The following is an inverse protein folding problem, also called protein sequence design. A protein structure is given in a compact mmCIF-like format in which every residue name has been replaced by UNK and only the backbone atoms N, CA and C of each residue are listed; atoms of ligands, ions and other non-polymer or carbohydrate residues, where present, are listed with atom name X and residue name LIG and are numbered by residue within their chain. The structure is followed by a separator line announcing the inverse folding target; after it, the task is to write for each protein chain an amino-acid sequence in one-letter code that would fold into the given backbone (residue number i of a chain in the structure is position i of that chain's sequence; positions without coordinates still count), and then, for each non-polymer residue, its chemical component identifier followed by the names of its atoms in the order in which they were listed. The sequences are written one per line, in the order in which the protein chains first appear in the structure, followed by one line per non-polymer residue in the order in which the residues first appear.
data_IF_763294489372
#
_entry.id   IF_763294489372
#
_cell.length_a   1.000
_cell.length_b   1.000
_cell.length_c   1.000
_cell.angle_alpha   90.00
_cell.angle_beta   90.00
_cell.angle_gamma   90.00
#
_symmetry.space_group_name_H-M   'P 1'
#
loop_
_entity.id
_entity.type
_entity.pdbx_description
1 polymer ?
#
# COMPACT_ATOMS: atom_id res chain seq x y z
N UNK A 1 -0.51 9.48 -19.72
CA UNK A 1 -0.41 10.21 -18.84
C UNK A 1 -0.63 11.15 -18.29
N UNK A 2 0.21 12.14 -19.11
CA UNK A 2 0.15 13.75 -19.06
C UNK A 2 -0.95 14.27 -19.90
N UNK A 3 -1.10 13.64 -20.46
CA UNK A 3 -2.48 13.49 -21.67
C UNK A 3 -3.83 13.32 -21.22
N UNK A 4 -3.69 12.40 -19.97
CA UNK A 4 -5.52 12.57 -19.12
C UNK A 4 -5.25 12.76 -18.05
N UNK A 5 -4.22 13.58 -17.54
CA UNK A 5 -4.23 14.51 -16.43
C UNK A 5 -5.09 15.79 -17.36
N UNK A 6 -4.15 16.04 -18.61
CA UNK A 6 -4.45 17.63 -18.73
C UNK A 6 -6.43 17.52 -19.30
N UNK A 7 -6.51 16.37 -19.51
CA UNK A 7 -7.91 16.57 -20.16
C UNK A 7 -8.99 16.26 -18.98
N UNK A 8 -7.96 15.69 -17.48
CA UNK A 8 -9.19 15.48 -16.35
C UNK A 8 -9.28 17.01 -15.95
N UNK A 9 -8.12 17.53 -16.35
CA UNK A 9 -8.31 19.30 -15.51
C UNK A 9 -9.49 19.95 -16.23
N UNK A 10 -9.92 19.53 -17.67
CA UNK A 10 -10.45 20.73 -18.45
C UNK A 10 -12.29 20.05 -17.79
N UNK A 11 -12.44 18.95 -16.84
CA UNK A 11 -13.50 18.85 -16.63
C UNK A 11 -13.78 18.97 -15.10
N UNK A 12 -14.69 20.32 -15.32
CA UNK A 12 -14.68 21.11 -13.79
C UNK A 12 -14.89 20.02 -12.33
N UNK A 13 -15.69 18.83 -12.41
CA UNK A 13 -15.88 17.98 -11.62
C UNK A 13 -14.50 17.34 -11.28
N UNK A 14 -13.83 16.75 -12.23
CA UNK A 14 -12.83 16.06 -11.89
C UNK A 14 -11.63 16.88 -11.05
N UNK A 15 -11.30 18.38 -11.48
CA UNK A 15 -10.70 18.86 -11.12
C UNK A 15 -10.76 19.52 -9.99
N UNK A 16 -12.19 19.60 -9.11
CA UNK A 16 -12.55 19.71 -7.96
C UNK A 16 -11.97 19.01 -7.17
N UNK A 17 -12.07 17.44 -7.38
CA UNK A 17 -11.55 15.97 -6.95
C UNK A 17 -10.28 16.31 -6.83
N UNK A 18 -9.62 16.59 -8.36
CA UNK A 18 -8.19 16.53 -7.66
C UNK A 18 -7.75 17.82 -6.80
N UNK A 19 -8.25 19.14 -6.95
CA UNK A 19 -8.01 19.75 -5.69
C UNK A 19 -8.00 19.54 -4.82
N UNK A 20 -8.89 19.10 -4.17
CA UNK A 20 -9.38 18.25 -2.95
C UNK A 20 -8.40 17.43 -2.72
N UNK A 21 -7.87 16.42 -3.48
CA UNK A 21 -6.72 15.46 -2.95
C UNK A 21 -5.80 16.60 -2.68
N UNK A 22 -5.32 16.86 -3.36
CA UNK A 22 -3.91 17.91 -3.31
C UNK A 22 -4.17 18.94 -1.80
N UNK A 23 -5.45 19.05 -1.67
CA UNK A 23 -5.47 20.12 -0.24
C UNK A 23 -5.47 18.99 0.79
N UNK A 24 -6.01 18.00 1.19
CA UNK A 24 -5.99 17.21 2.06
C UNK A 24 -3.91 16.59 2.13
N UNK A 25 -3.55 16.47 1.26
CA UNK A 25 -2.51 16.12 1.27
C UNK A 25 -1.44 16.97 1.70
N UNK A 26 -1.72 18.46 0.93
CA UNK A 26 -1.26 19.56 1.81
C UNK A 26 -1.37 19.78 3.06
N UNK A 27 -2.67 19.70 4.06
CA UNK A 27 -3.18 19.57 5.23
C UNK A 27 -2.11 18.29 5.68
N UNK A 28 -2.21 17.11 5.72
CA UNK A 28 -0.81 16.49 6.16
C UNK A 28 0.26 16.62 6.19
N UNK A 29 0.59 17.23 5.18
CA UNK A 29 2.35 17.87 5.14
C UNK A 29 2.49 18.55 6.10
N UNK A 30 1.42 19.64 6.57
CA UNK A 30 1.81 20.43 7.23
C UNK A 30 1.96 19.72 9.08
N UNK A 31 0.33 18.80 9.26
CA UNK A 31 0.53 18.29 10.20
C UNK A 31 1.84 17.26 10.25
N UNK A 32 2.69 16.60 9.57
CA UNK A 32 4.26 16.01 10.13
C UNK A 32 5.40 16.73 10.10
N UNK A 33 4.89 17.92 10.22
CA UNK A 33 5.88 19.05 10.77
C UNK A 33 6.03 19.07 12.28
N UNK A 34 4.75 19.39 12.95
CA UNK A 34 4.29 19.64 13.93
C UNK A 34 5.17 18.60 14.91
N UNK A 35 5.71 19.14 15.93
CA UNK A 35 6.42 18.16 16.63
C UNK A 35 6.16 18.08 17.95
N UNK A 36 5.81 16.77 18.39
CA UNK A 36 5.65 16.23 19.79
C UNK A 36 6.13 17.10 20.64
N UNK A 37 5.47 17.75 22.07
CA UNK A 37 5.68 18.48 23.29
C UNK A 37 6.79 17.40 24.01
N UNK A 38 7.97 18.09 24.86
CA UNK A 38 8.63 17.34 25.45
C UNK A 38 9.32 16.59 24.66
N UNK A 39 9.61 16.25 23.75
CA UNK A 39 10.78 16.02 22.95
C UNK A 39 11.57 16.79 22.12
N UNK A 40 13.09 16.45 22.27
CA UNK A 40 13.68 16.99 21.90
C UNK A 40 14.11 16.73 20.18
N UNK A 41 13.49 17.18 19.12
CA UNK A 41 13.72 16.69 18.19
C UNK A 41 14.89 17.01 17.56
N UNK A 42 15.93 17.80 17.85
CA UNK A 42 17.27 18.08 16.83
C UNK A 42 17.72 16.07 17.61
N UNK A 43 17.97 16.43 19.01
CA UNK A 43 18.64 15.04 19.65
C UNK A 43 18.19 13.85 18.81
N UNK A 44 16.77 13.62 18.73
CA UNK A 44 16.17 12.24 17.76
C UNK A 44 16.73 12.04 16.80
N UNK A 45 16.60 13.32 16.00
CA UNK A 45 16.95 13.41 14.49
C UNK A 45 18.54 12.38 14.54
N UNK A 46 19.34 13.38 15.08
CA UNK A 46 20.48 12.91 15.09
C UNK A 46 20.99 11.57 15.80
N UNK A 47 20.60 11.21 16.77
CA UNK A 47 20.56 9.55 16.93
C UNK A 47 19.97 8.80 15.77
N UNK A 48 18.67 9.16 15.25
CA UNK A 48 17.96 8.29 13.93
C UNK A 48 19.04 8.02 12.63
N UNK A 49 19.86 9.14 12.27
CA UNK A 49 20.33 9.19 11.11
C UNK A 49 22.13 8.17 11.42
N UNK A 50 22.40 8.44 12.42
CA UNK A 50 23.31 7.93 13.04
C UNK A 50 23.46 6.26 13.44
N UNK A 51 22.15 5.82 13.84
CA UNK A 51 22.10 4.19 14.20
C UNK A 51 20.78 3.49 14.05
N UNK A 52 19.43 4.59 13.56
CA UNK A 52 18.56 4.04 13.51
C UNK A 52 17.84 4.26 11.84
N UNK A 53 18.70 4.97 11.01
CA UNK A 53 18.85 5.06 9.67
C UNK A 53 18.85 3.48 9.12
N UNK A 54 19.58 2.63 9.13
CA UNK A 54 19.87 1.06 8.75
C UNK A 54 18.85 -0.11 9.27
N UNK A 55 18.11 0.61 9.80
CA UNK A 55 16.88 -0.80 10.57
C UNK A 55 15.79 -0.21 10.22
N UNK A 56 15.06 -1.34 10.44
CA UNK A 56 13.39 -1.40 10.20
C UNK A 56 12.96 -0.08 10.59
N UNK A 57 13.61 0.67 11.31
CA UNK A 57 12.64 1.96 11.38
C UNK A 57 13.25 2.90 10.76
N UNK A 58 14.17 2.86 9.83
CA UNK A 58 14.34 3.97 8.62
C UNK A 58 13.45 3.27 7.48
N UNK A 59 13.13 2.46 7.22
CA UNK A 59 12.07 2.40 6.44
C UNK A 59 10.35 2.48 7.23
N UNK A 60 10.09 2.78 8.63
CA UNK A 60 9.11 3.14 9.07
C UNK A 60 9.49 4.95 8.39
N UNK A 61 10.35 5.48 8.74
CA UNK A 61 10.39 6.94 8.77
C UNK A 61 10.74 7.04 7.11
N UNK A 62 10.81 6.62 6.24
CA UNK A 62 10.79 6.77 4.61
C UNK A 62 9.35 6.79 4.50
N UNK A 63 8.32 5.87 4.99
CA UNK A 63 7.25 5.47 4.94
C UNK A 63 6.19 6.38 5.47
N UNK A 64 6.21 7.37 6.79
CA UNK A 64 5.79 8.31 7.28
C UNK A 64 6.54 10.05 6.57
N UNK A 65 7.33 9.62 5.88
CA UNK A 65 8.21 10.95 5.37
C UNK A 65 8.24 11.60 6.19
N UNK A 66 9.40 11.35 6.71
CA UNK A 66 10.66 11.50 7.61
C UNK A 66 9.74 11.97 8.89
N UNK A 67 8.21 12.01 9.58
CA UNK A 67 7.92 12.54 10.58
C UNK A 67 7.97 11.46 11.52
N UNK A 68 8.73 10.27 11.40
CA UNK A 68 9.06 9.58 12.61
C UNK A 68 10.74 9.56 13.28
N UNK A 69 11.17 9.89 12.62
CA UNK A 69 12.71 10.33 13.06
C UNK A 69 12.49 12.00 13.71
N UNK A 70 11.72 12.61 13.75
CA UNK A 70 11.38 13.74 13.87
C UNK A 70 10.32 14.14 15.17
N UNK A 71 9.65 12.94 15.23
CA UNK A 71 8.76 12.68 16.32
C UNK A 71 7.43 13.61 16.51
N UNK A 72 6.98 14.11 15.38
CA UNK A 72 5.84 14.53 15.12
C UNK A 72 4.59 14.05 15.56
N UNK A 73 3.44 14.72 15.47
CA UNK A 73 2.22 14.35 15.71
C UNK A 73 1.61 13.25 14.61
N UNK A 74 2.26 13.32 13.73
CA UNK A 74 1.64 12.35 12.73
C UNK A 74 3.05 11.12 12.30
N UNK A 75 3.89 10.78 13.61
CA UNK A 75 4.92 10.17 13.34
C UNK A 75 4.83 8.56 13.25
N UNK A 76 3.35 7.84 13.80
CA UNK A 76 2.67 7.10 13.21
C UNK A 76 2.24 6.76 12.08
N UNK A 77 2.08 7.55 11.22
CA UNK A 77 1.53 7.78 9.81
C UNK A 77 0.38 6.89 9.76
N UNK A 78 0.15 6.58 8.86
CA UNK A 78 -0.87 5.50 8.39
C UNK A 78 -0.87 3.82 8.76
N UNK A 79 0.28 3.54 9.53
CA UNK A 79 0.28 2.18 9.89
C UNK A 79 -0.23 1.16 10.64
N UNK A 80 -0.97 2.05 11.28
CA UNK A 80 -1.77 1.49 12.20
C UNK A 80 -2.94 1.27 11.79
N UNK A 81 -3.61 1.87 10.64
CA UNK A 81 -4.87 1.72 9.95
C UNK A 81 -4.01 0.40 9.26
N UNK A 82 -3.64 0.64 8.58
CA UNK A 82 -2.67 -0.60 7.55
C UNK A 82 -3.00 -1.97 8.25
N UNK A 83 -2.41 -2.08 9.50
CA UNK A 83 -2.28 -3.15 9.84
C UNK A 83 -3.48 -3.50 10.47
N UNK A 84 -4.36 -2.87 10.97
CA UNK A 84 -5.99 -2.93 11.59
C UNK A 84 -6.75 -3.34 10.17
N UNK A 85 -6.63 -2.73 9.09
CA UNK A 85 -7.09 -3.01 7.76
C UNK A 85 -6.97 -4.89 7.67
N UNK A 86 -5.59 -4.62 7.74
CA UNK A 86 -5.37 -6.35 7.34
C UNK A 86 -5.81 -7.65 8.70
N UNK A 87 -5.71 -6.99 9.65
CA UNK A 87 -6.18 -7.82 10.41
C UNK A 87 -7.50 -8.04 10.66
N UNK A 88 -8.37 -7.03 10.39
CA UNK A 88 -9.70 -7.19 10.20
C UNK A 88 -10.30 -8.01 8.66
N UNK A 89 -9.49 -8.20 7.53
CA UNK A 89 -9.79 -8.80 6.37
C UNK A 89 -9.38 -9.89 6.80
N UNK A 90 -8.64 -10.18 7.53
CA UNK A 90 -8.25 -11.68 7.64
C UNK A 90 -9.30 -12.33 8.55
N UNK A 91 -9.98 -11.57 9.86
CA UNK A 91 -10.48 -12.11 10.54
C UNK A 91 -12.03 -12.35 9.78
N UNK A 92 -12.38 -11.59 8.67
CA UNK A 92 -13.53 -11.51 7.78
C UNK A 92 -13.40 -13.32 7.38
N UNK A 93 -12.46 -13.74 6.61
CA UNK A 93 -12.13 -14.92 6.73
C UNK A 93 -12.34 -15.60 7.10
N UNK A 94 -11.33 -15.71 8.63
CA UNK A 94 -11.68 -16.72 9.56
C UNK A 94 -12.65 -16.69 10.12
N UNK A 95 -13.48 -15.39 10.62
CA UNK A 95 -15.16 -15.72 11.56
C UNK A 95 -16.55 -15.55 10.46
N UNK A 96 -17.66 -16.58 10.62
CA UNK A 96 -18.29 -16.67 9.84
C UNK A 96 -19.02 -15.72 10.01
N UNK A 97 -19.53 -15.21 11.36
CA UNK A 97 -20.02 -13.84 11.42
C UNK A 97 -19.83 -12.50 10.81
N UNK A 98 -18.03 -12.72 10.82
CA UNK A 98 -18.03 -11.17 9.93
C UNK A 98 -17.83 -11.63 8.57
N UNK A 99 -17.67 -12.79 7.88
CA UNK A 99 -17.88 -13.18 6.77
C UNK A 99 -19.18 -12.95 6.34
N UNK A 100 -20.55 -13.29 6.84
CA UNK A 100 -22.01 -12.91 6.70
C UNK A 100 -22.58 -11.55 6.33
N UNK A 101 -21.59 -10.37 7.46
CA UNK A 101 -21.73 -8.86 7.22
C UNK A 101 -20.85 -8.51 6.40
N UNK A 102 -20.14 -9.09 5.49
CA UNK A 102 -19.15 -8.42 4.75
C UNK A 102 -19.58 -8.60 3.36
N UNK A 103 -20.08 -10.18 2.95
CA UNK A 103 -20.95 -10.75 1.44
C UNK A 103 -22.96 -10.07 1.68
N UNK A 104 -23.23 -10.39 2.83
CA UNK A 104 -25.05 -10.66 2.85
C UNK A 104 -25.22 -9.06 3.14
N UNK A 105 -24.16 -7.98 3.75
CA UNK A 105 -24.78 -7.08 4.66
C UNK A 105 -24.95 -5.81 3.91
N UNK A 106 -24.57 -6.26 2.39
CA UNK A 106 -24.66 -5.05 1.52
C UNK A 106 -23.80 -3.60 1.79
N UNK A 107 -24.28 -2.38 2.07
CA UNK A 107 -23.55 -1.48 2.28
C UNK A 107 -23.73 -1.17 3.93
N UNK A 108 -24.51 -1.59 4.54
CA UNK A 108 -24.97 -1.26 6.00
C UNK A 108 -24.00 -1.91 6.37
N UNK A 109 -23.16 -3.48 6.19
CA UNK A 109 -22.69 -4.34 6.53
C UNK A 109 -20.88 -4.14 6.11
N UNK A 110 -20.37 -3.35 4.99
CA UNK A 110 -19.35 -2.55 4.47
C UNK A 110 -19.06 -1.51 5.55
N UNK A 111 -20.16 -0.67 6.17
CA UNK A 111 -19.82 0.84 6.87
C UNK A 111 -19.82 0.10 8.64
N UNK A 112 -20.49 -1.36 8.84
CA UNK A 112 -20.11 -1.80 10.02
C UNK A 112 -18.41 -2.13 10.46
N UNK A 113 -18.18 -3.12 9.31
CA UNK A 113 -16.57 -3.73 8.81
C UNK A 113 -15.73 -2.25 8.86
N UNK A 114 -16.15 -1.20 8.46
CA UNK A 114 -15.19 0.09 8.32
C UNK A 114 -15.10 0.59 9.99
N UNK A 115 -15.91 0.52 10.20
CA UNK A 115 -16.08 1.22 12.04
C UNK A 115 -15.70 0.19 12.78
N UNK A 116 -15.50 -1.14 12.94
CA UNK A 116 -14.73 -2.06 13.14
C UNK A 116 -13.05 -1.41 13.44
N UNK A 117 -13.02 -1.91 11.84
CA UNK A 117 -11.50 -1.02 11.85
C UNK A 117 -10.90 0.26 12.11
N UNK A 118 -12.39 1.26 12.16
CA UNK A 118 -11.98 2.40 12.93
C UNK A 118 -10.89 1.79 13.97
N UNK A 119 -12.49 1.29 15.35
CA UNK A 119 -11.81 1.17 16.34
C UNK A 119 -10.74 0.12 16.73
N UNK A 120 -10.24 -0.50 16.16
CA UNK A 120 -9.15 -1.64 16.08
C UNK A 120 -7.78 -0.81 15.37
N UNK A 121 -7.69 0.36 14.55
CA UNK A 121 -7.07 1.66 14.36
C UNK A 121 -6.60 2.74 15.34
N UNK A 122 -7.34 3.08 16.45
CA UNK A 122 -7.10 3.73 17.43
C UNK A 122 -6.64 2.45 18.94
N UNK A 123 -6.95 1.65 18.74
CA UNK A 123 -6.41 0.55 19.59
C UNK A 123 -5.27 0.30 19.48
N UNK A 124 -4.50 -0.14 17.89
CA UNK A 124 -3.69 -0.71 17.77
C UNK A 124 -2.28 1.18 17.61
N UNK A 125 -3.18 2.19 17.30
CA UNK A 125 -2.56 3.46 17.35
C UNK A 125 -1.73 4.01 18.82
N UNK A 126 -2.78 3.60 20.06
CA UNK A 126 -2.52 3.64 21.34
C UNK A 126 -1.33 2.56 21.62
N UNK A 127 -1.51 1.42 21.45
CA UNK A 127 -0.29 0.13 21.58
C UNK A 127 0.98 0.62 20.98
N UNK A 128 1.06 1.66 19.79
CA UNK A 128 2.25 1.70 19.07
C UNK A 128 2.86 3.22 19.76
N UNK A 129 1.71 4.17 19.82
CA UNK A 129 2.00 5.40 20.59
C UNK A 129 3.18 4.67 22.14
N UNK A 130 2.64 3.82 22.66
CA UNK A 130 2.91 3.46 23.94
C UNK A 130 4.28 2.76 23.71
N UNK A 131 4.58 1.70 22.75
CA UNK A 131 5.70 1.21 22.32
C UNK A 131 6.73 2.26 22.15
N UNK A 132 6.02 3.27 20.92
CA UNK A 132 7.57 4.21 20.70
C UNK A 132 7.99 5.28 21.86
N UNK A 133 6.91 5.60 22.67
CA UNK A 133 7.50 6.01 23.78
C UNK A 133 8.56 5.69 24.74
N UNK A 134 8.03 4.14 24.75
CA UNK A 134 8.91 3.17 25.68
C UNK A 134 10.74 2.98 24.88
N UNK A 135 10.51 3.04 24.00
CA UNK A 135 11.42 3.49 22.64
C UNK A 135 12.29 4.39 23.07
N UNK A 136 11.85 5.61 23.04
CA UNK A 136 12.36 7.20 23.04
C UNK A 136 12.52 7.27 24.81
N UNK A 137 12.33 6.46 25.53
CA UNK A 137 12.21 6.24 26.95
C UNK A 137 13.67 5.86 27.61
N UNK A 138 13.83 4.72 26.53
CA UNK A 138 15.01 3.60 26.50
C UNK A 138 16.15 4.18 25.75
N UNK A 139 15.94 4.89 24.94
CA UNK A 139 17.63 5.46 24.23
C UNK A 139 17.58 7.09 25.33
N UNK A 140 16.22 7.97 26.15
CA UNK A 140 16.95 9.04 26.73
C UNK A 140 17.81 8.16 28.31
N UNK A 141 17.35 7.03 28.24
CA UNK A 141 18.26 6.57 29.80
C UNK A 141 19.41 6.44 29.49
N UNK A 142 19.74 6.12 28.08
CA UNK A 142 21.31 5.42 27.60
C UNK A 142 21.71 6.65 27.68
N UNK A 143 21.69 7.93 27.68
CA UNK A 143 22.36 9.15 27.80
C UNK A 143 22.00 9.98 26.53
N UNK A 144 20.89 9.66 25.87
CA UNK A 144 20.91 10.40 24.76
C UNK A 144 19.35 11.26 25.33
N UNK A 145 19.45 12.66 25.90
CA UNK A 145 18.15 13.64 26.43
C UNK A 145 17.29 13.75 25.47
N UNK A 146 16.34 12.55 25.16
CA UNK A 146 15.48 12.71 23.92
C UNK A 146 14.58 13.42 24.62
N UNK A 147 14.06 13.06 25.68
CA UNK A 147 12.67 13.11 26.30
C UNK A 147 13.15 14.38 27.42
N UNK A 148 12.75 15.42 27.64
CA UNK A 148 12.69 16.88 27.97
C UNK A 148 12.63 16.68 29.68
N UNK A 149 11.76 16.05 29.94
CA UNK A 149 10.68 16.02 31.21
C UNK A 149 10.45 14.88 31.19
N UNK A 150 10.66 13.52 32.51
CA UNK A 150 10.15 12.21 32.99
C UNK A 150 9.04 12.80 33.91
N UNK A 151 8.32 11.30 33.57
CA UNK A 151 6.67 11.59 34.61
C UNK A 151 5.63 10.98 34.15
N UNK A 152 4.79 11.19 34.26
CA UNK A 152 3.30 9.83 33.63
C UNK A 152 2.22 11.31 32.92
N UNK A 153 2.58 12.23 33.17
CA UNK A 153 1.90 13.31 32.26
C UNK A 153 2.57 13.35 30.98
N UNK A 154 3.53 13.98 31.11
CA UNK A 154 4.52 13.87 29.21
C UNK A 154 4.36 12.35 28.66
N UNK A 155 4.19 11.33 29.60
CA UNK A 155 4.24 10.00 29.05
C UNK A 155 2.80 10.20 28.64
N UNK A 156 2.03 10.04 29.25
CA UNK A 156 -0.14 10.30 28.28
C UNK A 156 0.05 10.74 27.21
N UNK A 157 0.70 12.27 27.50
CA UNK A 157 0.37 13.58 26.46
C UNK A 157 1.17 12.88 25.23
N UNK A 158 2.43 12.28 25.35
CA UNK A 158 3.19 11.55 24.02
C UNK A 158 2.04 10.92 23.15
N UNK A 159 1.87 9.75 24.24
CA UNK A 159 1.28 8.45 23.43
C UNK A 159 -0.10 9.05 23.07
N UNK A 160 -1.46 10.11 23.58
CA UNK A 160 -2.36 10.38 23.16
C UNK A 160 -2.10 11.20 21.89
N UNK A 161 -1.00 12.02 21.84
CA UNK A 161 -0.74 13.22 20.54
C UNK A 161 -0.69 12.00 18.89
N UNK A 162 0.25 10.99 19.38
CA UNK A 162 0.41 10.45 18.58
C UNK A 162 -0.91 9.16 17.91
N UNK A 163 -1.49 8.79 19.28
CA UNK A 163 -2.68 8.14 18.85
C UNK A 163 -3.43 9.21 18.04
N UNK A 164 -3.99 10.07 18.72
CA UNK A 164 -4.73 11.14 17.75
C UNK A 164 -4.33 11.68 16.37
N UNK A 165 -2.62 11.62 16.10
CA UNK A 165 -2.33 12.07 14.82
C UNK A 165 -2.64 10.67 14.01
N UNK A 166 -2.30 9.57 14.33
CA UNK A 166 -2.94 8.65 13.69
C UNK A 166 -4.37 7.87 13.01
N UNK A 167 -5.21 8.36 14.43
CA UNK A 167 -6.79 8.63 14.12
C UNK A 167 -7.02 9.64 13.00
N UNK A 168 -6.39 10.88 12.81
CA UNK A 168 -6.28 12.06 12.17
C UNK A 168 -5.64 11.74 10.61
N UNK A 169 -4.74 10.57 10.43
CA UNK A 169 -4.30 10.23 8.98
C UNK A 169 -5.16 9.20 9.05
N UNK A 170 -5.82 8.19 9.39
CA UNK A 170 -6.99 7.59 9.29
C UNK A 170 -8.37 8.36 8.52
N UNK A 171 -8.35 9.40 8.77
CA UNK A 171 -9.79 10.01 8.63
C UNK A 171 -9.09 11.14 7.37
N UNK A 172 -8.05 11.59 7.17
CA UNK A 172 -7.50 12.46 5.73
C UNK A 172 -7.79 11.17 4.64
N UNK A 173 -6.90 9.91 4.88
CA UNK A 173 -6.80 9.13 3.80
C UNK A 173 -9.02 8.21 3.70
N UNK A 174 -9.60 8.26 4.50
CA UNK A 174 -10.95 8.09 4.02
C UNK A 174 -11.41 9.02 3.86
N UNK A 175 -11.48 10.47 3.71
CA UNK A 175 -11.96 11.41 2.94
C UNK A 175 -11.45 11.96 1.60
N UNK A 176 -9.89 11.47 1.28
CA UNK A 176 -9.10 11.44 -0.34
C UNK A 176 -10.08 9.98 -0.94
N UNK A 177 -10.28 8.92 -0.74
CA UNK A 177 -11.28 8.08 -1.03
C UNK A 177 -12.60 8.13 -1.46
N UNK A 178 -13.47 8.73 -0.41
CA UNK A 178 -14.58 8.99 -0.79
C UNK A 178 -14.95 10.39 -1.79
N UNK A 179 -14.32 11.64 -1.61
CA UNK A 179 -14.14 13.14 -2.30
C UNK A 179 -13.61 12.93 -2.66
N UNK A 180 -11.91 12.45 -2.78
CA UNK A 180 -11.00 12.83 -3.85
C UNK A 180 -11.05 11.93 -5.14
N UNK A 181 -9.62 11.32 -5.57
CA UNK A 181 -9.25 10.49 -6.65
C UNK A 181 -8.66 8.98 -6.03
N UNK A 182 -9.13 7.99 -6.11
CA UNK A 182 -8.33 6.91 -6.04
C UNK A 182 -8.49 6.81 -4.54
N UNK A 183 -7.22 5.37 -4.09
CA UNK A 183 -7.30 5.34 -3.04
C UNK A 183 -6.55 5.74 -2.34
N UNK A 184 -7.01 6.76 -0.37
CA UNK A 184 -6.44 7.75 -0.26
C UNK A 184 -5.28 7.51 0.72
N UNK A 185 -5.54 6.13 1.47
CA UNK A 185 -3.99 5.12 1.40
C UNK A 185 -3.21 5.39 0.75
N UNK A 186 -3.13 4.47 0.20
CA UNK A 186 -1.79 4.77 -1.09
C UNK A 186 -1.66 6.37 -1.37
N UNK A 187 -2.42 7.25 -1.77
CA UNK A 187 -2.23 8.25 -1.72
C UNK A 187 -1.15 9.12 -1.16
N UNK A 188 -1.44 8.94 0.13
CA UNK A 188 -0.88 9.63 1.50
C UNK A 188 0.71 8.75 1.38
N UNK A 189 0.77 7.46 1.47
CA UNK A 189 1.95 6.86 1.16
C UNK A 189 3.18 6.88 0.01
N UNK A 190 1.83 7.59 -0.97
CA UNK A 190 2.63 8.07 -2.16
C UNK A 190 3.45 9.77 -2.02
N UNK A 191 2.48 10.32 -1.07
CA UNK A 191 3.29 11.45 -0.94
C UNK A 191 4.35 11.47 -0.15
N UNK A 192 4.22 10.17 1.14
CA UNK A 192 5.49 10.18 1.69
C UNK A 192 6.54 10.21 1.26
N UNK A 193 6.48 9.12 0.37
CA UNK A 193 7.38 8.56 -0.52
C UNK A 193 8.34 9.46 -1.60
N UNK A 194 7.64 10.46 -2.15
CA UNK A 194 7.87 11.33 -2.80
C UNK A 194 8.53 12.47 -2.00
N UNK A 195 8.27 12.65 -0.81
CA UNK A 195 8.62 13.31 0.17
C UNK A 195 10.08 13.02 1.05
N UNK A 196 10.45 12.15 0.81
CA UNK A 196 12.14 11.21 0.90
C UNK A 196 12.47 11.74 -0.42
N UNK A 197 12.28 11.29 -1.35
CA UNK A 197 13.49 11.52 -2.68
C UNK A 197 13.88 13.00 -2.59
N UNK A 198 14.24 13.88 -1.67
CA UNK A 198 15.22 14.68 -1.78
C UNK A 198 16.58 14.16 -0.95
N UNK A 199 15.99 13.21 0.08
CA UNK A 199 16.98 13.26 0.90
C UNK A 199 17.62 11.76 0.65
N UNK A 200 17.19 10.74 -0.66
CA UNK A 200 17.29 9.64 -1.31
C UNK A 200 18.59 10.49 -2.17
N UNK A 201 18.17 11.91 -3.14
CA UNK A 201 18.67 12.53 -3.91
C UNK A 201 20.53 12.71 -3.33
N UNK A 202 20.35 13.45 -1.63
CA UNK A 202 21.21 13.61 -0.99
C UNK A 202 22.43 12.81 -0.70
N UNK A 203 21.85 11.08 -0.42
CA UNK A 203 22.57 9.97 -0.81
C UNK A 203 23.36 9.56 -1.57
N UNK A 204 23.13 9.54 -2.80
CA UNK A 204 22.86 9.50 -4.09
C UNK A 204 24.15 9.71 -4.53
N UNK A 205 24.51 11.43 -4.13
CA UNK A 205 25.72 12.35 -4.60
C UNK A 205 26.93 11.80 -3.47
N UNK A 206 26.55 11.02 -2.42
CA UNK A 206 28.27 10.54 -2.04
C UNK A 206 28.42 9.30 -2.12
N UNK A 207 27.88 8.82 -3.04
CA UNK A 207 27.96 7.44 -3.69
C UNK A 207 29.04 7.57 -4.73
N UNK A 208 29.95 6.62 -5.13
CA UNK A 208 31.11 6.93 -6.81
C UNK A 208 30.24 6.99 -7.51
N UNK A 209 30.73 7.58 -8.41
CA UNK A 209 30.27 7.95 -9.68
C UNK A 209 29.58 6.67 -10.63
N UNK A 210 30.18 5.35 -11.01
CA UNK A 210 30.19 4.43 -11.24
C UNK A 210 28.46 3.40 -10.62
N UNK A 211 28.90 3.78 -8.85
CA UNK A 211 27.50 3.14 -8.34
C UNK A 211 26.02 4.67 -8.99
N UNK A 212 26.28 5.33 -8.79
CA UNK A 212 25.23 6.13 -9.63
C UNK A 212 24.55 6.05 -10.82
N UNK A 213 25.45 5.53 -11.47
CA UNK A 213 24.86 5.43 -13.16
C UNK A 213 24.54 3.92 -12.88
N UNK A 214 25.21 3.07 -12.45
CA UNK A 214 23.94 1.85 -11.84
C UNK A 214 22.68 1.99 -11.35
N UNK A 215 22.88 2.36 -10.40
CA UNK A 215 21.37 2.65 -9.49
C UNK A 215 20.32 3.54 -10.44
N UNK A 216 21.03 4.35 -11.17
CA UNK A 216 19.87 5.22 -12.11
C UNK A 216 19.22 4.36 -13.11
N UNK A 217 20.20 3.21 -13.95
CA UNK A 217 19.86 2.56 -14.96
C UNK A 217 18.67 1.32 -14.17
N UNK A 218 19.32 1.14 -13.14
CA UNK A 218 18.26 0.01 -12.12
C UNK A 218 17.20 0.55 -11.93
N UNK A 219 17.04 1.55 -11.19
CA UNK A 219 15.29 2.35 -10.50
C UNK A 219 14.68 2.02 -12.75
N UNK A 220 15.18 2.90 -13.31
CA UNK A 220 14.39 3.26 -14.43
C UNK A 220 14.15 1.52 -15.57
N UNK A 221 14.50 0.97 -15.17
CA UNK A 221 14.96 -0.37 -15.66
C UNK A 221 13.62 -1.09 -14.86
N UNK A 222 13.91 -0.58 -13.75
CA UNK A 222 12.90 -1.52 -12.34
C UNK A 222 10.99 -0.57 -12.65
N UNK A 223 11.11 0.65 -13.03
CA UNK A 223 10.29 1.30 -13.37
C UNK A 223 9.06 1.10 -14.71
N UNK A 224 9.90 0.96 -15.63
CA UNK A 224 9.53 0.22 -17.13
C UNK A 224 9.44 -1.58 -17.07
N UNK A 225 10.17 -2.28 -16.38
CA UNK A 225 9.39 -3.74 -15.93
C UNK A 225 8.00 -3.26 -15.04
N UNK A 226 7.77 -2.49 -14.30
CA UNK A 226 6.51 -2.80 -13.51
C UNK A 226 5.31 -2.03 -14.24
N UNK A 227 5.95 -1.38 -15.05
CA UNK A 227 4.62 -0.69 -15.83
C UNK A 227 4.42 -1.60 -17.09
N UNK A 228 4.99 -2.51 -18.02
CA UNK A 228 4.90 -3.04 -18.64
C UNK A 228 4.48 -4.23 -17.95
N UNK A 229 4.45 -5.05 -16.72
CA UNK A 229 3.77 -6.22 -16.14
C UNK A 229 2.18 -5.08 -15.94
N UNK A 230 2.26 -4.11 -15.30
CA UNK A 230 1.17 -3.48 -14.54
C UNK A 230 -0.40 -3.62 -15.35
N UNK A 231 0.79 -3.03 -17.18
CA UNK A 231 -0.69 -3.46 -18.47
C UNK A 231 -0.30 -4.82 -19.13
N UNK A 232 0.18 -6.01 -18.47
CA UNK A 232 -0.06 -6.71 -18.87
C UNK A 232 -1.20 -7.39 -18.53
N UNK A 233 -2.04 -8.08 -19.49
CA UNK A 233 -3.63 -8.47 -19.22
C UNK A 233 -3.90 -10.08 -20.27
N UNK A 234 -4.62 -10.52 -19.61
CA UNK A 234 -4.99 -12.33 -20.27
C UNK A 234 -6.24 -11.82 -20.44
N UNK A 235 -6.93 -11.85 -22.04
CA UNK A 235 -8.03 -11.38 -22.43
C UNK A 235 -8.50 -12.85 -22.99
N UNK A 236 -9.69 -12.88 -22.20
CA UNK A 236 -11.27 -14.32 -22.17
C UNK A 236 -11.67 -13.96 -23.12
N UNK A 237 -12.06 -14.41 -24.41
CA UNK A 237 -12.73 -14.27 -25.60
C UNK A 237 -14.43 -14.99 -24.75
N UNK A 238 -15.61 -14.00 -24.91
CA UNK A 238 -16.79 -14.13 -24.44
C UNK A 238 -17.54 -14.49 -25.74
N UNK A 239 -18.80 -14.54 -26.15
CA UNK A 239 -19.36 -14.29 -26.89
C UNK A 239 -20.77 -14.84 -26.53
N UNK A 240 -21.82 -13.61 -26.90
CA UNK A 240 -22.97 -13.51 -26.70
C UNK A 240 -24.01 -14.05 -27.32
N UNK A 241 -25.37 -14.90 -27.10
CA UNK A 241 -25.95 -14.76 -28.19
C UNK A 241 -26.47 -13.86 -29.04
N UNK A 242 -26.58 -14.38 -30.16
CA UNK A 242 -28.00 -13.10 -31.11
C UNK A 242 -28.92 -14.00 -30.77
N UNK A 243 -29.97 -12.67 -30.29
CA UNK A 243 -31.20 -12.22 -29.92
C UNK A 243 -31.90 -11.96 -31.58
N UNK A 244 -32.74 -12.61 -31.96
CA UNK A 244 -33.76 -12.10 -32.79
C UNK A 244 -34.63 -11.57 -32.36
N UNK A 245 -35.30 -10.40 -32.73
CA UNK A 245 -36.24 -9.73 -32.23
C UNK A 245 -36.78 -9.24 -33.23
N UNK A 246 -38.00 -9.45 -34.68
CA UNK A 246 -38.70 -9.36 -35.91
C UNK A 246 -37.66 -10.04 -37.02
N UNK A 247 -37.21 -8.82 -37.63
CA UNK A 247 -35.93 -8.57 -38.97
C UNK A 247 -35.02 -8.79 -37.92
N UNK A 248 -35.11 -7.28 -36.79
CA UNK A 248 -33.39 -6.81 -36.60
C UNK A 248 -33.12 -8.26 -35.47
N UNK A 249 -31.54 -8.43 -35.71
CA UNK A 249 -30.55 -9.13 -34.95
C UNK A 249 -29.75 -8.26 -33.71
N UNK A 250 -29.95 -8.48 -33.05
CA UNK A 250 -29.19 -7.70 -31.79
C UNK A 250 -28.61 -8.47 -31.40
N UNK A 251 -27.14 -8.46 -30.77
CA UNK A 251 -26.12 -9.14 -30.21
C UNK A 251 -25.24 -9.93 -31.22
N UNK A 252 -24.74 -11.15 -30.44
CA UNK A 252 -23.33 -11.53 -31.45
C UNK A 252 -22.11 -11.01 -31.39
N UNK A 253 -22.34 -9.78 -30.52
CA UNK A 253 -20.88 -9.12 -30.45
C UNK A 253 -19.85 -9.93 -29.07
N UNK A 254 -18.64 -10.15 -30.16
CA UNK A 254 -17.19 -10.70 -29.72
C UNK A 254 -16.73 -9.69 -28.53
N UNK A 255 -16.85 -10.16 -27.09
CA UNK A 255 -16.28 -9.19 -26.42
C UNK A 255 -14.96 -10.13 -25.48
N UNK A 256 -13.87 -9.86 -24.86
CA UNK A 256 -13.20 -10.10 -24.24
C UNK A 256 -13.09 -10.03 -22.47
N UNK A 257 -12.78 -10.89 -22.16
CA UNK A 257 -12.69 -10.33 -19.91
C UNK A 257 -11.74 -10.08 -20.48
N UNK A 258 -11.06 -9.16 -19.80
CA UNK A 258 -9.42 -8.83 -19.48
C UNK A 258 -9.60 -9.04 -17.86
N UNK A 259 -8.13 -9.94 -17.80
CA UNK A 259 -7.98 -10.48 -16.60
C UNK A 259 -6.52 -9.92 -16.79
N UNK A 260 -5.81 -9.17 -15.65
CA UNK A 260 -4.90 -7.95 -15.76
C UNK A 260 -3.70 -9.01 -15.04
N UNK A 261 -2.91 -9.06 -14.76
CA UNK A 261 -1.29 -9.90 -14.52
C UNK A 261 -0.74 -9.61 -13.12
N UNK A 262 -1.05 -8.14 -12.77
CA UNK A 262 -0.65 -7.56 -11.64
C UNK A 262 -2.38 -7.47 -10.72
N UNK A 263 -3.31 -8.46 -10.81
CA UNK A 263 -4.62 -8.36 -10.41
C UNK A 263 -4.85 -7.63 -9.28
N UNK A 264 -3.39 -7.90 -8.31
CA UNK A 264 -3.80 -7.38 -6.66
C UNK A 264 -3.34 -5.95 -6.16
N UNK A 265 -2.91 -6.00 -7.60
CA UNK A 265 -2.24 -4.58 -7.50
C UNK A 265 -0.99 -4.33 -6.32
N UNK A 266 -0.92 -3.12 -5.34
CA UNK A 266 0.49 -3.21 -4.28
C UNK A 266 0.42 -3.62 -3.12
N UNK A 267 -1.40 -3.59 -2.93
CA UNK A 267 -2.00 -4.04 -1.41
C UNK A 267 -0.84 -5.51 -1.15
N UNK A 268 -0.70 -6.17 -1.48
CA UNK A 268 -0.04 -7.65 -0.83
C UNK A 268 1.68 -7.14 -0.41
N UNK A 269 2.17 -6.59 -1.39
CA UNK A 269 3.94 -5.71 -0.83
C UNK A 269 3.40 -5.39 0.46
N UNK A 270 2.62 -4.18 0.54
CA UNK A 270 2.27 -2.96 1.79
C UNK A 270 2.02 -4.05 2.77
N UNK A 271 0.84 -5.52 2.76
CA UNK A 271 0.66 -6.63 3.72
C UNK A 271 2.21 -7.15 4.41
N UNK A 272 2.46 -7.58 2.91
CA UNK A 272 3.81 -8.60 3.49
C UNK A 272 4.63 -7.52 4.22
N UNK A 273 4.84 -6.45 3.56
CA UNK A 273 6.18 -5.41 4.74
C UNK A 273 5.25 -5.07 5.96
N UNK A 274 4.43 -4.75 6.00
CA UNK A 274 3.23 -4.63 7.46
C UNK A 274 3.78 -5.83 8.21
N UNK A 275 3.86 -7.07 8.14
CA UNK A 275 3.61 -8.16 8.77
C UNK A 275 5.16 -8.84 8.88
N UNK A 276 6.17 -8.21 8.14
CA UNK A 276 7.49 -8.80 8.55
C UNK A 276 8.13 -7.61 9.22
N UNK A 277 8.01 -7.00 9.40
CA UNK A 277 8.38 -5.58 9.79
C UNK A 277 7.70 -5.83 11.39
N UNK A 278 6.55 -6.52 11.73
CA UNK A 278 6.29 -6.26 13.31
C UNK A 278 7.28 -6.95 14.27
N UNK A 279 7.92 -8.16 13.87
CA UNK A 279 9.05 -8.58 14.79
C UNK A 279 10.24 -8.11 14.94
N UNK A 280 10.49 -6.90 14.37
CA UNK A 280 11.94 -5.98 13.62
C UNK A 280 11.45 -4.69 14.97
N UNK A 281 10.64 -4.38 15.01
CA UNK A 281 9.55 -2.99 15.36
C UNK A 281 9.63 -3.65 17.24
N UNK A 282 8.72 -4.76 16.89
CA UNK A 282 9.14 -5.23 18.50
C UNK A 282 10.00 -5.02 19.34
N UNK A 283 11.13 -6.03 18.62
CA UNK A 283 12.47 -5.76 19.12
C UNK A 283 13.06 -4.59 19.48
N UNK A 284 12.41 -3.62 18.26
CA UNK A 284 13.45 -2.29 18.52
C UNK A 284 12.64 -1.58 19.66
N UNK A 285 11.24 -1.48 19.89
CA UNK A 285 10.60 -1.07 21.12
C UNK A 285 11.19 -1.62 22.41
N UNK A 286 11.17 -2.61 22.53
CA UNK A 286 11.89 -3.04 23.38
C UNK A 286 13.30 -2.96 23.70
N UNK A 287 13.95 -2.40 22.86
CA UNK A 287 15.58 -2.44 23.30
C UNK A 287 16.42 -3.40 23.01
N UNK A 288 16.11 -4.51 22.18
CA UNK A 288 16.40 -5.72 21.81
C UNK A 288 17.15 -5.66 20.67
N UNK A 289 17.78 -4.73 20.04
CA UNK A 289 18.42 -4.55 18.27
C UNK A 289 19.53 -5.18 18.17
N UNK A 290 20.19 -5.84 19.37
CA UNK A 290 21.11 -6.84 19.20
C UNK A 290 20.91 -7.99 19.29
N UNK A 291 21.34 -9.00 18.83
CA UNK A 291 21.06 -10.72 19.16
C UNK A 291 21.70 -11.28 17.97
N UNK A 292 21.60 -12.67 17.93
CA UNK A 292 21.97 -13.77 16.59
C UNK A 292 20.59 -13.66 15.73
N UNK A 293 19.35 -13.91 16.85
CA UNK A 293 18.19 -13.84 16.04
C UNK A 293 17.43 -12.94 15.53
N UNK A 294 17.73 -11.22 15.95
CA UNK A 294 17.78 -10.14 14.70
C UNK A 294 18.96 -9.67 13.94
N UNK A 295 19.83 -9.77 13.70
CA UNK A 295 20.70 -9.99 13.07
C UNK A 295 20.67 -11.08 11.70
N UNK A 296 20.66 -12.51 12.22
CA UNK A 296 20.45 -13.34 11.00
C UNK A 296 19.02 -13.36 10.61
N UNK A 297 17.69 -13.07 11.12
CA UNK A 297 16.19 -13.02 10.77
C UNK A 297 15.61 -12.28 10.52
N UNK A 298 15.45 -10.89 11.34
CA UNK A 298 15.39 -9.39 11.17
C UNK A 298 15.17 -8.55 10.66
N UNK A 299 16.39 -8.46 10.64
CA UNK A 299 17.69 -7.33 9.94
C UNK A 299 16.71 -7.31 8.13
N UNK A 300 16.62 -6.34 8.03
CA UNK A 300 16.35 -5.87 6.57
C UNK A 300 17.50 -6.54 5.53
N UNK A 301 18.67 -6.61 5.97
CA UNK A 301 19.74 -6.90 5.27
C UNK A 301 20.01 -8.27 5.14
N UNK A 302 19.30 -9.12 5.66
CA UNK A 302 19.46 -10.46 6.22
C UNK A 302 18.75 -11.32 4.82
N UNK A 303 19.21 -12.48 4.46
CA UNK A 303 18.71 -13.02 3.19
C UNK A 303 17.66 -13.76 3.87
N UNK A 304 17.91 -14.53 5.26
CA UNK A 304 16.30 -14.97 5.82
C UNK A 304 15.36 -14.23 5.75
N UNK A 305 15.79 -12.85 6.19
CA UNK A 305 14.10 -11.70 6.32
C UNK A 305 13.72 -11.43 4.12
N UNK A 306 14.43 -11.39 3.23
CA UNK A 306 14.19 -11.80 1.95
C UNK A 306 13.46 -12.69 1.34
N UNK A 307 14.01 -14.30 2.30
CA UNK A 307 13.23 -15.12 1.69
C UNK A 307 11.54 -15.71 2.48
N UNK A 308 11.81 -15.03 3.70
CA UNK A 308 10.01 -14.96 4.65
C UNK A 308 9.36 -13.80 3.87
N UNK A 309 10.02 -12.43 3.26
CA UNK A 309 9.29 -11.36 2.72
C UNK A 309 9.07 -12.25 1.56
N UNK A 310 9.62 -13.02 0.63
CA UNK A 310 8.96 -13.28 -0.69
C UNK A 310 7.74 -14.36 -0.33
N UNK A 311 8.16 -15.10 0.47
CA UNK A 311 6.76 -16.18 0.60
C UNK A 311 5.52 -15.65 1.21
N UNK A 312 5.72 -14.37 2.36
CA UNK A 312 5.05 -13.32 2.49
C UNK A 312 4.26 -13.17 1.55
N UNK A 313 4.59 -11.96 0.57
CA UNK A 313 4.05 -11.55 -0.98
C UNK A 313 3.28 -12.76 -1.64
N UNK A 314 3.94 -13.69 -1.89
CA UNK A 314 3.18 -14.97 -2.53
C UNK A 314 1.92 -15.22 -1.42
N UNK A 315 1.94 -15.46 -0.41
CA UNK A 315 0.86 -15.54 0.36
C UNK A 315 0.09 -14.62 0.37
N UNK A 316 0.17 -13.69 0.71
CA UNK A 316 -1.01 -11.90 0.44
C UNK A 316 -1.41 -11.64 -1.24
N UNK A 317 -0.65 -12.21 -2.03
CA UNK A 317 -0.94 -12.25 -3.42
C UNK A 317 -2.16 -13.17 -3.43
N UNK A 318 -1.75 -14.23 -3.29
CA UNK A 318 -3.04 -15.68 -3.64
C UNK A 318 -4.25 -14.95 -2.10
N UNK A 319 -4.17 -15.24 -1.27
CA UNK A 319 -5.07 -14.36 -0.20
C UNK A 319 -5.63 -13.19 -1.00
N UNK A 320 -5.27 -12.12 -1.16
CA UNK A 320 -5.43 -10.73 -1.86
C UNK A 320 -6.74 -11.35 -3.09
N UNK A 321 -6.45 -12.00 -4.05
CA UNK A 321 -6.55 -12.13 -4.98
C UNK A 321 -8.02 -13.15 -5.25
N UNK A 322 -7.87 -14.19 -4.27
CA UNK A 322 -8.89 -14.84 -3.86
C UNK A 322 -10.09 -14.48 -3.02
N UNK A 323 -10.17 -13.64 -2.46
CA UNK A 323 -11.41 -12.35 -1.96
C UNK A 323 -11.57 -11.39 -3.18
N UNK A 324 -10.83 -11.01 -4.02
CA UNK A 324 -11.18 -9.77 -4.68
C UNK A 324 -11.89 -10.52 -5.63
N UNK A 325 -11.52 -11.61 -6.07
CA UNK A 325 -12.52 -12.34 -7.62
C UNK A 325 -13.48 -12.87 -7.00
N UNK A 326 -14.63 -13.33 -7.18
CA UNK A 326 -15.45 -13.90 -6.86
C UNK A 326 -15.66 -14.90 -8.07
N UNK A 327 -15.84 -16.01 -8.87
CA UNK A 327 -15.49 -16.33 -10.05
C UNK A 327 -17.41 -17.20 -10.30
N UNK A 328 -17.40 -17.59 -8.82
CA UNK A 328 -18.88 -18.08 -9.16
C UNK A 328 -19.48 -16.66 -9.56
N UNK A 329 -19.89 -15.93 -9.02
CA UNK A 329 -20.20 -14.54 -9.44
C UNK A 329 -19.88 -14.15 -10.91
N UNK A 330 -18.99 -13.74 -11.03
CA UNK A 330 -18.45 -14.12 -12.42
C UNK A 330 -19.15 -14.59 -13.67
N UNK A 331 -19.28 -15.90 -13.29
CA UNK A 331 -19.58 -16.71 -13.83
C UNK A 331 -21.05 -16.99 -14.09
N UNK A 332 -21.84 -16.56 -12.74
CA UNK A 332 -23.21 -16.36 -13.07
C UNK A 332 -23.39 -15.21 -14.30
N UNK A 333 -22.95 -14.03 -13.22
CA UNK A 333 -23.56 -12.47 -14.19
C UNK A 333 -23.17 -12.69 -15.60
N UNK A 334 -22.02 -14.08 -16.06
CA UNK A 334 -21.81 -13.81 -17.41
C UNK A 334 -23.44 -14.96 -18.36
N UNK A 335 -23.29 -15.91 -17.20
CA UNK A 335 -24.84 -16.39 -17.60
C UNK A 335 -25.77 -15.70 -17.41
N UNK A 336 -26.38 -14.87 -16.73
CA UNK A 336 -27.60 -14.02 -17.05
C UNK A 336 -27.45 -12.92 -17.91
N UNK A 337 -26.20 -12.55 -18.23
CA UNK A 337 -26.17 -11.65 -19.45
C UNK A 337 -26.17 -12.52 -20.91
N UNK A 338 -26.33 -13.79 -21.23
CA UNK A 338 -26.27 -14.92 -22.19
C UNK A 338 -25.07 -14.62 -22.93
N UNK A 339 -23.90 -14.46 -21.89
CA UNK A 339 -22.72 -14.46 -22.57
C UNK A 339 -22.07 -15.96 -22.02
N UNK A 340 -21.45 -16.53 -22.88
CA UNK A 340 -20.39 -17.82 -22.54
C UNK A 340 -19.00 -17.38 -23.22
N UNK A 341 -18.33 -18.79 -22.60
CA UNK A 341 -16.90 -18.31 -22.71
C UNK A 341 -16.32 -20.03 -23.96
N UNK A 342 -16.18 -19.35 -25.29
CA UNK A 342 -16.62 -20.96 -25.95
C UNK A 342 -15.78 -21.85 -25.89
N UNK A 343 -16.31 -23.43 -25.85
CA UNK A 343 -16.09 -24.53 -25.38
C UNK A 343 -15.90 -25.04 -23.87
N UNK A 344 -16.60 -23.98 -23.40
CA UNK A 344 -17.35 -24.10 -21.79
C UNK A 344 -18.57 -24.06 -21.71
N UNK A 345 -19.03 -24.61 -20.62
CA UNK A 345 -20.45 -24.81 -20.40
C UNK A 345 -21.02 -23.57 -19.38
N UNK A 346 -21.99 -22.92 -19.81
CA UNK A 346 -22.60 -21.56 -18.67
C UNK A 346 -22.81 -21.78 -17.52
N UNK A 347 -22.12 -21.38 -15.98
CA UNK A 347 -22.01 -21.75 -15.28
C UNK A 347 -21.57 -22.48 -14.10
N UNK A 348 -20.88 -23.92 -13.03
CA UNK A 348 -20.13 -24.18 -12.77
C UNK A 348 -18.98 -24.19 -13.69
N UNK A 349 -18.60 -24.74 -14.75
CA UNK A 349 -17.53 -25.34 -16.07
C UNK A 349 -16.94 -23.66 -15.91
N UNK A 350 -17.44 -23.00 -16.45
CA UNK A 350 -17.28 -21.93 -17.00
C UNK A 350 -16.26 -21.12 -15.50
N UNK A 351 -16.65 -21.29 -14.18
CA UNK A 351 -16.05 -20.37 -12.89
C UNK A 351 -14.99 -21.46 -12.68
N UNK A 352 -14.93 -22.73 -12.76
CA UNK A 352 -13.82 -23.52 -12.88
C UNK A 352 -12.37 -23.44 -13.92
N UNK A 353 -13.09 -22.96 -14.73
CA UNK A 353 -11.80 -22.48 -16.25
C UNK A 353 -11.48 -21.08 -15.37
N UNK A 354 -12.32 -20.22 -15.75
CA UNK A 354 -12.15 -19.08 -15.10
C UNK A 354 -10.67 -18.95 -13.12
N UNK A 355 -10.93 -19.93 -12.73
CA UNK A 355 -10.55 -20.03 -11.68
C UNK A 355 -9.47 -20.58 -11.50
N UNK A 356 -8.93 -21.76 -12.77
CA UNK A 356 -7.68 -22.13 -13.18
C UNK A 356 -7.06 -20.93 -13.92
N UNK A 357 -7.53 -19.83 -14.76
CA UNK A 357 -7.05 -19.24 -15.15
C UNK A 357 -6.64 -18.33 -14.47
N UNK A 358 -7.16 -17.74 -13.15
CA UNK A 358 -6.72 -17.03 -12.46
C UNK A 358 -5.73 -17.11 -11.49
N UNK A 359 -5.78 -18.84 -10.74
CA UNK A 359 -4.68 -19.10 -10.02
C UNK A 359 -2.80 -19.07 -11.07
N UNK A 360 -3.34 -19.30 -12.48
CA UNK A 360 -2.12 -19.57 -13.19
C UNK A 360 -1.61 -17.91 -12.88
N UNK A 361 -2.20 -16.33 -12.93
CA UNK A 361 -2.15 -15.62 -13.13
C UNK A 361 -1.35 -14.86 -11.68
N UNK A 362 -1.92 -15.43 -10.53
CA UNK A 362 -1.63 -15.02 -9.52
C UNK A 362 -0.14 -15.20 -9.42
N UNK A 363 0.12 -16.94 -9.29
CA UNK A 363 1.03 -17.46 -9.49
C UNK A 363 2.57 -16.45 -10.12
N UNK A 364 2.15 -16.12 -11.12
CA UNK A 364 3.07 -15.32 -12.00
C UNK A 364 3.08 -14.05 -11.55
N UNK A 365 2.19 -13.38 -11.64
CA UNK A 365 1.75 -12.44 -10.44
C UNK A 365 2.68 -11.69 -9.16
N UNK A 366 2.56 -12.74 -8.62
CA UNK A 366 3.35 -12.81 -6.67
C UNK A 366 4.67 -13.19 -7.75
N UNK A 367 5.22 -14.18 -7.78
CA UNK A 367 6.53 -14.36 -8.10
C UNK A 367 7.30 -12.97 -9.03
N UNK A 368 6.56 -12.39 -9.75
CA UNK A 368 6.62 -10.72 -9.92
C UNK A 368 7.24 -9.80 -9.17
N UNK A 369 6.13 -9.61 -7.91
CA UNK A 369 6.21 -8.67 -7.35
C UNK A 369 7.22 -9.20 -6.03
N UNK A 370 7.19 -10.76 -6.07
CA UNK A 370 8.25 -11.20 -4.92
C UNK A 370 10.00 -10.26 -5.52
N UNK A 371 10.21 -10.84 -6.88
CA UNK A 371 11.52 -10.55 -7.78
C UNK A 371 11.28 -9.10 -7.27
N UNK A 372 10.47 -8.27 -7.56
CA UNK A 372 10.56 -6.70 -7.93
C UNK A 372 10.84 -6.24 -6.81
N UNK A 373 9.98 -6.85 -5.42
CA UNK A 373 10.65 -6.11 -3.99
C UNK A 373 11.67 -6.94 -3.56
N UNK A 374 12.44 -7.71 -3.80
CA UNK A 374 13.71 -8.11 -3.33
C UNK A 374 14.78 -7.67 -4.00
N UNK A 375 14.62 -7.26 -5.62
CA UNK A 375 15.90 -6.43 -5.57
C UNK A 375 16.57 -5.19 -5.27
N UNK A 376 16.36 -4.35 -4.80
CA UNK A 376 16.38 -3.38 -4.13
C UNK A 376 17.43 -4.17 -2.27
N UNK A 377 16.70 -5.46 -1.98
CA UNK A 377 17.69 -5.75 -0.64
C UNK A 377 18.99 -6.76 -1.15
N UNK A 378 18.91 -7.23 -2.42
CA UNK A 378 19.62 -7.80 -3.32
C UNK A 378 21.07 -6.83 -3.56
N UNK A 379 20.47 -5.39 -4.30
CA UNK A 379 21.43 -4.64 -4.73
C UNK A 379 22.16 -3.93 -3.15
N UNK A 380 21.34 -3.63 -2.40
CA UNK A 380 22.19 -3.13 -1.07
C UNK A 380 22.92 -4.14 -0.08
N UNK A 381 22.52 -5.75 -0.45
CA UNK A 381 23.58 -6.21 0.02
C UNK A 381 24.69 -6.66 -0.59
N UNK A 382 24.77 -6.24 -1.84
CA UNK A 382 25.85 -6.15 -3.17
C UNK A 382 26.42 -5.82 -3.16
N UNK A 383 26.12 -4.24 -2.47
CA UNK A 383 26.69 -2.63 -2.90
C UNK A 383 26.65 -1.80 -1.27
N UNK A 384 27.75 -1.98 -0.37
CA UNK A 384 28.10 -1.07 1.12
C UNK A 384 26.96 0.30 0.63
N UNK A 385 27.80 1.27 -0.13
CA UNK A 385 26.94 2.11 -0.29
C UNK A 385 25.53 2.59 -0.48
N UNK A 386 24.72 1.68 -1.05
CA UNK A 386 23.80 1.52 -1.67
C UNK A 386 22.35 0.67 -0.75
N UNK A 387 22.91 0.42 0.82
CA UNK A 387 22.42 -0.17 1.81
C UNK A 387 21.08 0.67 2.36
N UNK A 388 21.16 1.87 2.05
CA UNK A 388 20.24 3.32 2.46
C UNK A 388 19.12 3.45 1.86
N UNK A 389 19.81 3.04 0.23
CA UNK A 389 18.63 3.25 -0.97
C UNK A 389 18.06 2.48 -1.07
N UNK A 390 18.60 0.96 -0.62
CA UNK A 390 17.90 -0.25 -0.85
C UNK A 390 16.56 -0.34 0.38
N UNK A 391 16.63 0.09 1.34
CA UNK A 391 15.78 0.57 2.52
C UNK A 391 14.17 1.17 1.22
N UNK A 392 14.44 2.21 0.38
CA UNK A 392 13.81 2.76 -0.59
C UNK A 392 13.08 2.20 -1.97
N UNK A 393 13.66 1.14 -1.91
CA UNK A 393 13.68 0.18 -3.19
C UNK A 393 12.05 -0.35 -3.34
N UNK A 394 11.45 -0.85 -2.21
CA UNK A 394 9.99 -1.23 -1.93
C UNK A 394 9.03 -0.05 -2.41
N UNK A 395 9.51 1.36 -1.94
CA UNK A 395 9.05 2.50 -2.08
C UNK A 395 8.36 2.93 -3.63
N UNK A 396 9.60 2.52 -4.45
CA UNK A 396 9.30 2.65 -6.05
C UNK A 396 8.33 1.64 -6.54
N UNK A 397 7.99 0.66 -5.95
CA UNK A 397 7.12 -0.28 -6.45
C UNK A 397 5.61 0.69 -6.32
N UNK A 398 5.71 1.00 -5.04
CA UNK A 398 4.38 1.92 -4.10
C UNK A 398 3.77 3.20 -5.43
N UNK A 399 4.80 4.08 -5.61
CA UNK A 399 5.05 5.15 -5.93
C UNK A 399 4.65 4.87 -7.78
N UNK A 400 5.15 3.73 -8.36
CA UNK A 400 4.97 3.34 -9.64
C UNK A 400 3.42 3.12 -9.75
N UNK A 401 3.32 1.89 -8.68
CA UNK A 401 1.43 1.11 -8.47
C UNK A 401 0.68 2.56 -8.71
N UNK A 402 0.35 3.15 -7.45
CA UNK A 402 -0.03 4.12 -7.07
C UNK A 402 -0.67 5.38 -7.96
N UNK A 403 0.65 5.56 -8.88
CA UNK A 403 0.48 6.23 -9.87
C UNK A 403 -0.48 5.87 -11.07
N UNK A 404 -0.09 4.84 -11.43
CA UNK A 404 -0.86 3.51 -12.51
C UNK A 404 -2.18 3.66 -12.30
N UNK A 405 -2.61 3.16 -10.99
CA UNK A 405 -3.54 3.45 -10.34
C UNK A 405 -4.92 4.83 -10.41
N UNK A 406 -3.89 5.24 -9.77
CA UNK A 406 -5.10 6.81 -9.81
C UNK A 406 -4.86 6.96 -11.19
N UNK A 407 -4.16 6.88 -12.51
CA UNK A 407 -4.49 7.45 -13.56
C UNK A 407 -5.18 6.39 -14.20
N UNK A 408 -5.37 5.20 -13.72
CA UNK A 408 -6.75 3.98 -14.55
C UNK A 408 -8.15 4.72 -13.62
N UNK A 409 -8.04 5.41 -12.50
CA UNK A 409 -9.44 5.56 -11.90
C UNK A 409 -9.33 7.05 -12.55
N UNK A 410 -8.60 7.59 -13.03
CA UNK A 410 -8.95 9.15 -13.82
C UNK A 410 -9.74 8.67 -15.00
N UNK A 411 -9.05 7.77 -15.61
CA UNK A 411 -9.28 7.43 -16.80
C UNK A 411 -11.00 6.81 -16.85
N UNK A 412 -11.30 5.88 -15.89
CA UNK A 412 -12.46 5.23 -15.47
C UNK A 412 -13.97 6.36 -15.19
N UNK A 413 -13.21 7.44 -14.67
CA UNK A 413 -13.92 8.35 -13.89
C UNK A 413 -14.47 9.30 -15.09
N UNK A 414 -13.86 9.52 -16.38
CA UNK A 414 -13.98 10.45 -17.85
C UNK A 414 -14.55 9.39 -18.87
N UNK A 415 -14.44 7.79 -18.84
CA UNK A 415 -15.69 7.51 -19.54
C UNK A 415 -16.59 6.90 -19.10
N UNK A 416 -17.04 7.09 -17.64
CA UNK A 416 -18.45 7.00 -17.36
C UNK A 416 -19.22 8.45 -17.41
N UNK A 417 -18.54 9.71 -17.89
CA UNK A 417 -18.74 11.24 -18.33
C UNK A 417 -19.73 10.74 -19.85
N UNK A 418 -18.78 10.43 -20.80
CA UNK A 418 -18.64 9.81 -21.93
C UNK A 418 -19.75 9.88 -22.45
N UNK A 419 -19.96 8.55 -21.52
CA UNK A 419 -21.69 7.73 -21.62
C UNK A 419 -22.68 9.02 -21.08
N UNK A 420 -22.73 9.72 -20.02
CA UNK A 420 -23.83 10.53 -19.77
C UNK A 420 -24.89 11.28 -20.60
N UNK A 421 -23.25 11.72 -21.75
CA UNK A 421 -23.50 12.77 -22.40
C UNK A 421 -24.14 12.26 -23.62
N UNK A 422 -24.21 10.84 -23.90
CA UNK A 422 -25.29 10.47 -25.07
C UNK A 422 -26.63 10.34 -24.36
N UNK A 423 -27.35 9.97 -23.15
CA UNK A 423 -28.22 9.82 -23.15
C UNK A 423 -29.37 11.15 -22.32
N UNK A 424 -28.60 12.56 -22.03
CA UNK A 424 -29.17 13.99 -22.26
C UNK A 424 -29.17 14.34 -23.80
#
# INVERSE_FOLDING_TARGET
MLQTLKNAWKIPELRKKLLFTLFILLIYRLGSVIPVPFIDVTTLANYFDSVLSSTILGLYNAMSGSAFSRATVLALGIQPYINASIIIQLLTVAIPALERLAKDGGEDGKKKIERITRYTTVGLGLLMGWAYYMMLHNYSSQGYSIITTDGFLPALVIVLAFTAGSALVMWLGEQITEFGIGNGISMILFANIISSIPGMIGTLVTLVWWQIIIVLVGIVALVLFIVFINDAERRIPIQYAKRVVGRKVYGGQNTNLPIKVAMSGVMPVIFAQSICSLPATICAFTGKTSGWWYDHVWSSSSWVYAVIYFIMIFFFSWFYSTIQYDTVEISNNLKSNGGFIPGFRPGKPTADFIQKVINKIIVFGSVYLGIVALLPIIAGNLMEGVKNLAIGGTSVIIVVGVALETVKALEAQMLMRHYKGFLD
#
